data_IF_447457477499
#
_entry.id   IF_447457477499
#
_cell.length_a   1.000
_cell.length_b   1.000
_cell.length_c   1.000
_cell.angle_alpha   90.00
_cell.angle_beta   90.00
_cell.angle_gamma   90.00
#
_symmetry.space_group_name_H-M   'P 1'
#
loop_
_entity.id
_entity.type
_entity.pdbx_description
1 polymer ?
#
# COMPACT_ATOMS: atom_id res chain seq x y z
N UNK A 1 23.07 38.47 -11.82
CA UNK A 1 21.90 38.47 -12.61
C UNK A 1 21.52 36.74 -12.74
N UNK A 2 21.30 36.17 -11.31
CA UNK A 2 20.14 34.88 -11.05
C UNK A 2 18.84 34.97 -10.50
N UNK A 3 17.79 35.11 -10.85
CA UNK A 3 16.58 35.56 -10.31
C UNK A 3 15.69 34.21 -10.50
N UNK A 4 15.17 33.94 -9.20
CA UNK A 4 14.07 33.17 -9.53
C UNK A 4 13.79 31.82 -9.74
N UNK A 5 14.45 30.82 -8.75
CA UNK A 5 13.34 29.34 -8.00
C UNK A 5 13.26 29.57 -6.41
N UNK A 6 12.20 30.63 -6.36
CA UNK A 6 11.15 30.35 -5.08
C UNK A 6 10.29 30.05 -5.77
N UNK A 7 10.11 29.13 -6.11
CA UNK A 7 8.82 28.77 -6.48
C UNK A 7 7.72 28.93 -5.04
N UNK A 8 6.14 29.73 -5.10
CA UNK A 8 6.12 29.68 -4.41
C UNK A 8 5.35 28.92 -3.05
N UNK A 9 5.72 28.60 -2.03
CA UNK A 9 5.00 27.55 -1.23
C UNK A 9 3.87 26.82 -1.88
N UNK A 10 3.27 27.70 -2.13
CA UNK A 10 1.26 27.45 -2.52
C UNK A 10 1.31 26.94 -4.14
N UNK A 11 2.52 26.61 -5.47
CA UNK A 11 2.31 26.19 -5.80
C UNK A 11 3.32 24.78 -5.90
N UNK A 12 4.06 24.41 -5.20
CA UNK A 12 4.28 23.26 -4.79
C UNK A 12 3.83 22.52 -3.57
N UNK A 13 3.01 23.16 -2.91
CA UNK A 13 1.37 22.45 -1.99
C UNK A 13 0.56 21.85 -3.03
N UNK A 14 0.20 22.92 -3.94
CA UNK A 14 -1.06 22.91 -4.93
C UNK A 14 -0.71 21.34 -6.04
N UNK A 15 0.96 21.59 -6.27
CA UNK A 15 1.32 20.13 -7.37
C UNK A 15 1.35 18.79 -6.39
N UNK A 16 1.47 19.19 -4.78
CA UNK A 16 1.35 18.28 -3.90
C UNK A 16 -0.22 17.09 -3.93
N UNK A 17 -0.99 18.39 -3.71
CA UNK A 17 -2.62 17.83 -3.83
C UNK A 17 -2.93 17.44 -5.15
N UNK A 18 -2.88 17.72 -6.35
CA UNK A 18 -3.01 16.99 -7.41
C UNK A 18 -2.31 15.93 -7.44
N UNK A 19 -0.92 15.67 -6.78
CA UNK A 19 -0.37 14.70 -6.99
C UNK A 19 -0.73 13.10 -6.13
N UNK A 20 -1.39 14.14 -4.83
CA UNK A 20 -2.13 12.91 -4.26
C UNK A 20 -3.70 12.65 -4.81
N UNK A 21 -4.09 12.89 -5.53
CA UNK A 21 -5.83 12.81 -5.98
C UNK A 21 -5.13 11.76 -7.09
N UNK A 22 -4.16 11.93 -7.76
CA UNK A 22 -3.76 11.42 -8.94
C UNK A 22 -3.12 10.28 -8.34
N UNK A 23 -2.34 9.83 -7.22
CA UNK A 23 -1.95 8.99 -6.52
C UNK A 23 -3.36 8.05 -6.19
N UNK A 24 -4.60 8.62 -5.62
CA UNK A 24 -5.75 7.61 -5.58
C UNK A 24 -6.36 7.06 -6.67
N UNK A 25 -6.52 7.99 -7.69
CA UNK A 25 -7.25 6.99 -8.64
C UNK A 25 -6.49 6.46 -9.37
N UNK A 26 -4.78 6.46 -9.46
CA UNK A 26 -4.07 5.31 -9.94
C UNK A 26 -4.20 4.20 -8.67
N UNK A 27 -4.24 4.29 -7.81
CA UNK A 27 -4.22 3.05 -6.61
C UNK A 27 -5.77 2.28 -6.77
N UNK A 28 -6.74 3.58 -7.14
CA UNK A 28 -8.29 2.93 -7.45
C UNK A 28 -8.11 2.53 -8.79
N UNK A 29 -7.91 2.71 -9.98
CA UNK A 29 -7.84 2.23 -11.23
C UNK A 29 -6.86 0.77 -11.23
N UNK A 30 -6.07 0.47 -10.67
CA UNK A 30 -4.96 -0.69 -10.01
C UNK A 30 -6.13 -1.43 -9.40
N UNK A 31 -6.26 -0.99 -8.19
CA UNK A 31 -7.91 -2.10 -7.37
C UNK A 31 -9.29 -2.55 -7.90
N UNK A 32 -9.56 -1.90 -8.99
CA UNK A 32 -10.56 -1.79 -9.73
C UNK A 32 -10.29 -2.76 -11.07
N UNK A 33 -9.26 -3.50 -10.89
CA UNK A 33 -9.07 -4.54 -12.41
C UNK A 33 -9.85 -5.50 -12.50
N UNK A 34 -10.30 -5.55 -11.20
CA UNK A 34 -11.94 -6.87 -11.64
C UNK A 34 -13.00 -6.80 -11.69
N UNK A 35 -13.20 -5.30 -12.31
CA UNK A 35 -15.04 -5.37 -12.68
C UNK A 35 -15.65 -4.54 -12.11
N UNK A 36 -17.10 -4.47 -12.17
CA UNK A 36 -18.10 -3.96 -11.58
C UNK A 36 -18.08 -4.76 -10.47
N UNK A 37 -17.39 -3.83 -8.75
CA UNK A 37 -17.61 -4.02 -7.65
C UNK A 37 -18.97 -3.86 -6.84
N UNK A 38 -19.47 -5.09 -6.07
CA UNK A 38 -20.11 -4.59 -4.86
C UNK A 38 -20.25 -3.65 -4.14
N UNK A 39 -21.02 -2.26 -4.58
CA UNK A 39 -20.97 -1.01 -3.80
C UNK A 39 -20.48 -0.99 -2.61
N UNK A 40 -20.60 -1.88 -1.36
CA UNK A 40 -20.42 -2.31 -0.30
C UNK A 40 -18.70 -2.66 -0.20
N UNK A 41 -18.13 -3.44 -1.51
CA UNK A 41 -17.12 -3.87 -1.65
C UNK A 41 -15.97 -2.23 -2.12
N UNK A 42 -16.67 -1.44 -2.87
CA UNK A 42 -16.20 -0.30 -3.23
C UNK A 42 -15.43 0.82 -2.37
N UNK A 43 -16.78 0.89 -1.42
CA UNK A 43 -16.50 1.63 -0.48
C UNK A 43 -15.22 1.13 0.59
N UNK A 44 -14.97 -0.53 1.00
CA UNK A 44 -13.54 -0.50 1.43
C UNK A 44 -12.57 -0.61 0.48
N UNK A 45 -12.29 -0.60 -0.70
CA UNK A 45 -11.38 -0.28 -2.03
C UNK A 45 -10.89 1.09 -1.48
N UNK A 46 -11.99 1.92 -1.43
CA UNK A 46 -12.19 3.30 -1.58
C UNK A 46 -11.35 4.24 -0.44
N UNK A 47 -12.00 3.27 0.71
CA UNK A 47 -11.12 3.51 2.36
C UNK A 47 -9.52 3.19 2.02
N UNK A 48 -9.33 2.09 1.84
CA UNK A 48 -7.85 2.06 1.50
C UNK A 48 -6.79 2.77 0.57
N UNK A 49 -7.71 2.85 -0.71
CA UNK A 49 -7.06 4.03 -1.49
C UNK A 49 -6.81 5.31 -0.99
N UNK A 50 -7.80 5.34 -0.43
CA UNK A 50 -7.60 6.86 0.65
C UNK A 50 -6.43 6.97 1.78
N UNK A 51 -6.33 6.07 2.35
CA UNK A 51 -5.39 5.67 3.66
C UNK A 51 -4.06 5.40 2.79
N UNK A 52 -3.70 5.25 1.30
CA UNK A 52 -2.56 4.79 0.66
C UNK A 52 -2.04 5.94 -0.23
N UNK A 53 -2.99 7.02 -0.26
CA UNK A 53 -3.34 7.99 -1.07
C UNK A 53 -2.75 9.59 -0.25
N UNK A 54 -3.52 10.39 0.32
CA UNK A 54 -3.83 11.13 0.92
C UNK A 54 -2.38 10.75 2.14
N UNK A 55 -3.51 10.00 2.48
CA UNK A 55 -3.04 9.35 4.08
C UNK A 55 -1.56 8.76 4.83
N UNK A 56 -1.10 8.56 3.31
CA UNK A 56 0.24 8.06 3.42
C UNK A 56 1.21 9.05 3.46
N UNK A 57 0.89 10.67 3.21
CA UNK A 57 1.90 11.36 3.02
C UNK A 57 1.74 11.94 4.68
N UNK A 58 1.18 11.86 5.45
CA UNK A 58 0.94 12.50 7.15
C UNK A 58 2.24 11.18 7.89
N UNK A 59 2.38 11.99 8.86
CA UNK A 59 3.04 11.78 9.76
C UNK A 59 2.54 10.84 10.94
N UNK A 60 2.85 10.13 11.56
CA UNK A 60 1.96 9.41 12.50
C UNK A 60 1.10 9.95 13.69
N UNK A 61 1.37 10.78 13.93
CA UNK A 61 0.40 11.20 15.02
C UNK A 61 -0.88 12.28 13.94
N UNK A 62 -0.46 12.60 12.70
CA UNK A 62 -1.52 12.98 11.69
C UNK A 62 -2.31 11.63 11.37
N UNK A 63 -1.59 10.60 11.04
CA UNK A 63 -2.44 9.50 10.86
C UNK A 63 -3.04 8.94 11.45
N UNK A 64 -3.40 8.73 12.82
CA UNK A 64 -4.50 8.23 13.68
C UNK A 64 -5.42 9.39 13.57
N UNK A 65 -5.11 11.10 13.59
CA UNK A 65 -5.90 12.03 13.57
C UNK A 65 -7.12 11.48 12.21
N UNK A 66 -6.31 11.45 11.41
CA UNK A 66 -6.86 11.34 9.93
C UNK A 66 -7.91 9.70 9.67
N UNK A 67 -7.05 8.52 10.31
CA UNK A 67 -8.05 7.58 10.61
C UNK A 67 -9.34 7.25 11.21
N UNK A 68 -9.08 8.65 12.67
CA UNK A 68 -10.60 9.00 12.84
C UNK A 68 -11.60 9.58 12.23
N UNK A 69 -10.89 10.48 11.57
CA UNK A 69 -11.81 10.93 10.89
C UNK A 69 -12.59 10.27 9.59
N UNK A 70 -11.61 9.24 8.78
CA UNK A 70 -12.04 8.09 8.00
C UNK A 70 -13.20 7.30 8.99
N UNK A 71 -12.83 7.10 9.93
CA UNK A 71 -13.62 5.69 10.28
C UNK A 71 -14.89 7.04 10.54
N UNK A 72 -14.98 7.85 10.99
CA UNK A 72 -16.21 8.30 11.29
C UNK A 72 -16.81 9.15 9.82
N UNK A 73 -16.30 9.55 8.99
CA UNK A 73 -17.19 9.56 7.24
C UNK A 73 -17.74 8.25 7.34
N UNK A 74 -16.75 7.56 7.25
CA UNK A 74 -17.83 6.08 7.06
C UNK A 74 -18.73 5.25 7.58
N UNK A 75 -18.81 5.78 9.09
CA UNK A 75 -20.19 5.40 10.00
C UNK A 75 -20.36 4.32 9.86
N UNK A 76 -19.48 3.33 9.54
CA UNK A 76 -19.39 1.56 9.90
C UNK A 76 -19.15 1.24 11.15
N UNK A 77 -19.72 -0.24 11.08
CA UNK A 77 -19.66 -0.47 13.01
C UNK A 77 -18.04 -1.29 12.45
N UNK A 78 -16.94 -1.27 14.27
CA UNK A 78 -15.86 -1.90 14.27
C UNK A 78 -16.05 -3.20 14.63
N UNK A 79 -15.42 -4.14 14.30
CA UNK A 79 -15.27 -5.44 14.57
C UNK A 79 -13.67 -5.20 15.58
N UNK A 80 -14.09 -5.45 16.71
CA UNK A 80 -13.06 -5.59 17.94
C UNK A 80 -12.39 -7.08 17.92
N UNK A 81 -13.24 -8.00 17.84
CA UNK A 81 -12.46 -9.42 17.98
C UNK A 81 -11.52 -9.87 17.26
N UNK A 82 -9.98 -9.90 17.63
CA UNK A 82 -9.07 -10.41 17.17
C UNK A 82 -9.26 -11.81 15.99
N UNK A 83 -10.03 -12.55 16.34
CA UNK A 83 -10.51 -13.91 15.68
C UNK A 83 -11.44 -13.29 14.56
N UNK A 84 -11.79 -12.84 14.26
CA UNK A 84 -12.76 -12.31 13.43
C UNK A 84 -12.09 -11.09 12.49
N UNK A 85 -11.87 -11.35 11.13
CA UNK A 85 -12.06 -10.59 9.74
C UNK A 85 -13.14 -9.47 10.03
N UNK A 86 -13.13 -8.50 9.68
CA UNK A 86 -14.16 -7.41 9.33
C UNK A 86 -14.64 -8.05 7.99
N UNK A 87 -16.12 -7.44 7.72
CA UNK A 87 -16.27 -8.26 6.53
C UNK A 87 -16.13 -7.15 5.62
N UNK A 88 -17.49 -6.54 4.38
CA UNK A 88 -17.77 -5.72 3.70
C UNK A 88 -18.66 -5.34 5.00
N UNK A 89 -18.84 -3.70 4.54
CA UNK A 89 -19.68 -2.86 5.12
C UNK A 89 -19.30 -2.86 7.08
N UNK A 90 -18.28 -3.36 7.13
CA UNK A 90 -17.83 -3.11 8.47
C UNK A 90 -15.70 -2.87 8.30
N UNK A 91 -15.75 -2.51 9.65
CA UNK A 91 -14.35 -1.70 9.86
C UNK A 91 -13.74 -2.42 10.60
N UNK A 92 -12.45 -2.83 10.23
CA UNK A 92 -11.51 -3.49 11.51
C UNK A 92 -11.04 -2.75 12.66
N UNK A 93 -11.52 -3.40 14.19
CA UNK A 93 -11.04 -2.24 15.06
C UNK A 93 -9.91 -2.82 16.20
N UNK A 94 -9.42 -4.05 15.69
CA UNK A 94 -8.62 -4.52 16.70
C UNK A 94 -6.84 -4.10 16.61
N UNK A 95 -6.68 -2.99 16.20
CA UNK A 95 -5.43 -2.34 15.92
C UNK A 95 -5.69 -0.67 16.02
N UNK A 96 -5.17 0.30 16.49
CA UNK A 96 -5.26 1.81 16.54
C UNK A 96 -5.50 1.85 15.10
N UNK A 97 -5.06 1.90 13.88
CA UNK A 97 -5.46 2.58 13.00
C UNK A 97 -5.37 1.70 11.74
N UNK A 98 -6.73 1.91 10.92
CA UNK A 98 -6.82 0.82 9.50
C UNK A 98 -6.02 0.80 8.76
N UNK A 99 -4.05 1.35 8.84
CA UNK A 99 -2.74 1.29 7.79
C UNK A 99 -2.40 -0.11 8.28
N UNK A 100 -3.01 -0.74 9.45
CA UNK A 100 -2.67 -2.01 10.13
C UNK A 100 -3.27 -3.01 8.44
N UNK A 101 -4.38 -2.79 8.18
CA UNK A 101 -5.22 -3.77 7.46
C UNK A 101 -5.19 -3.62 6.10
N UNK A 102 -5.49 -4.24 5.61
CA UNK A 102 -5.71 -4.25 3.81
C UNK A 102 -6.93 -5.20 4.04
N UNK A 103 -7.52 -4.26 2.56
CA UNK A 103 -8.77 -5.49 2.28
C UNK A 103 -8.26 -6.41 1.17
N UNK A 104 -9.07 -7.71 1.64
CA UNK A 104 -8.60 -8.08 0.22
C UNK A 104 -10.24 -8.62 -0.33
N UNK A 105 -10.07 -7.92 -1.62
CA UNK A 105 -11.01 -8.34 -2.46
C UNK A 105 -11.62 -9.51 -3.07
N UNK A 106 -10.43 -10.69 -2.74
CA UNK A 106 -11.18 -11.96 -3.27
C UNK A 106 -12.20 -12.82 -1.91
N UNK A 107 -11.31 -12.12 -1.11
CA UNK A 107 -11.93 -12.93 0.22
C UNK A 107 -13.13 -11.95 1.10
N UNK A 108 -13.23 -10.72 0.06
CA UNK A 108 -14.56 -9.60 0.30
C UNK A 108 -14.30 -9.50 1.96
N UNK A 109 -12.86 -8.96 2.85
CA UNK A 109 -12.57 -8.66 3.89
C UNK A 109 -11.41 -8.21 4.49
N UNK A 110 -10.72 -7.35 5.74
CA UNK A 110 -9.69 -6.82 6.12
C UNK A 110 -9.42 -7.34 6.58
N UNK A 111 -7.80 -7.70 6.16
CA UNK A 111 -6.86 -8.80 7.16
C UNK A 111 -5.92 -7.52 7.59
N UNK A 112 -4.84 -7.94 8.70
CA UNK A 112 -4.08 -7.11 9.22
C UNK A 112 -2.53 -7.96 8.20
N UNK A 113 -1.88 -6.88 7.63
CA UNK A 113 -0.30 -7.03 7.39
C UNK A 113 0.15 -7.73 8.07
N UNK A 114 0.27 -7.99 9.56
CA UNK A 114 0.86 -8.84 9.78
C UNK A 114 0.49 -10.54 9.75
N UNK A 115 -0.51 -10.56 9.56
CA UNK A 115 -1.16 -11.85 8.78
C UNK A 115 -0.35 -12.54 7.89
N UNK A 116 -0.30 -11.16 7.04
CA UNK A 116 0.61 -11.52 5.95
C UNK A 116 2.53 -11.69 5.79
N UNK A 117 3.11 -11.41 6.59
CA UNK A 117 4.07 -11.46 6.74
C UNK A 117 4.26 -13.01 6.41
N UNK A 118 5.48 -13.57 5.51
CA UNK A 118 5.68 -14.88 5.35
C UNK A 118 6.72 -15.32 6.62
N UNK A 119 7.02 -16.33 7.11
CA UNK A 119 8.18 -16.40 8.12
C UNK A 119 8.87 -16.44 7.26
N UNK A 120 9.96 -15.40 7.82
CA UNK A 120 11.38 -15.73 7.12
C UNK A 120 12.16 -17.54 7.56
N UNK A 121 12.81 -17.11 6.27
CA UNK A 121 13.49 -18.95 6.28
C UNK A 121 15.00 -18.16 5.99
N UNK A 122 16.00 -18.45 7.22
CA UNK A 122 16.97 -17.59 6.66
C UNK A 122 18.00 -19.07 5.88
N UNK A 123 18.53 -18.46 4.33
CA UNK A 123 19.38 -19.32 3.80
C UNK A 123 21.23 -19.12 4.13
N UNK A 124 21.58 -20.06 4.85
CA UNK A 124 22.99 -19.80 5.11
C UNK A 124 24.20 -19.38 4.22
N UNK A 125 23.32 -19.86 2.91
CA UNK A 125 24.13 -19.64 1.42
C UNK A 125 23.99 -17.80 1.22
N UNK A 126 23.62 -17.37 1.39
CA UNK A 126 22.98 -15.88 0.80
C UNK A 126 23.64 -14.81 1.50
N UNK A 127 24.19 -14.41 0.29
CA UNK A 127 25.53 -13.01 0.57
C UNK A 127 24.33 -12.18 1.95
N UNK A 128 25.23 -11.88 3.11
CA UNK A 128 24.58 -10.86 3.77
C UNK A 128 23.94 -9.50 3.28
N UNK A 129 24.50 -9.25 1.79
CA UNK A 129 23.31 -7.44 1.27
C UNK A 129 22.60 -8.03 0.52
N UNK A 130 22.06 -9.34 0.37
CA UNK A 130 21.20 -10.33 -0.46
C UNK A 130 19.25 -10.52 0.96
N UNK A 131 20.09 -10.62 2.10
CA UNK A 131 19.52 -10.86 3.13
C UNK A 131 18.05 -9.88 3.34
N UNK A 132 16.84 -10.01 3.29
CA UNK A 132 15.86 -9.39 3.03
C UNK A 132 14.54 -9.74 4.04
N UNK A 133 14.75 -9.21 5.48
CA UNK A 133 13.82 -9.79 6.49
C UNK A 133 12.65 -9.47 6.09
N UNK A 134 11.11 -10.29 5.57
CA UNK A 134 10.18 -9.92 5.70
C UNK A 134 9.49 -9.35 6.92
N UNK A 135 9.11 -8.08 6.92
CA UNK A 135 8.32 -7.12 7.54
C UNK A 135 7.18 -6.72 7.19
N UNK A 136 6.54 -6.13 7.74
CA UNK A 136 4.96 -5.58 7.23
C UNK A 136 5.39 -4.76 6.85
N UNK A 137 6.24 -3.47 6.54
CA UNK A 137 6.52 -2.52 5.67
C UNK A 137 7.51 -3.36 4.36
N UNK A 138 7.94 -3.99 4.52
CA UNK A 138 8.29 -4.58 3.42
C UNK A 138 7.52 -5.61 2.16
N UNK A 139 6.62 -6.25 3.19
CA UNK A 139 5.54 -6.76 2.43
C UNK A 139 4.15 -5.54 1.82
N UNK A 140 3.64 -4.57 2.65
CA UNK A 140 2.76 -2.89 2.07
C UNK A 140 3.75 -2.57 1.29
N UNK A 141 4.48 -2.34 1.00
CA UNK A 141 5.72 -1.64 -0.06
C UNK A 141 5.52 -2.72 -1.60
N UNK A 142 5.69 -3.84 -1.28
CA UNK A 142 6.37 -5.33 -2.21
C UNK A 142 4.79 -5.01 -2.75
N UNK A 143 3.47 -4.87 -2.20
CA UNK A 143 2.09 -4.39 -2.59
C UNK A 143 1.72 -3.29 -3.77
N UNK A 144 2.39 -2.40 -2.97
CA UNK A 144 1.98 -1.38 -3.59
C UNK A 144 2.45 -1.39 -4.79
N UNK A 145 3.73 -1.47 -4.98
CA UNK A 145 4.75 -1.92 -6.25
C UNK A 145 4.33 -2.78 -7.14
N UNK A 146 3.58 -4.27 -6.53
CA UNK A 146 2.74 -4.54 -7.38
C UNK A 146 1.92 -4.21 -8.55
N UNK A 147 0.91 -3.47 -7.17
CA UNK A 147 -0.26 -2.35 -7.64
C UNK A 147 0.25 -1.64 -9.09
N UNK A 148 1.20 -1.06 -9.06
CA UNK A 148 1.80 0.40 -9.85
C UNK A 148 2.34 -0.76 -10.73
N UNK A 149 2.71 -1.33 -10.93
CA UNK A 149 3.80 -2.38 -11.78
C UNK A 149 2.49 -3.03 -12.93
N UNK A 150 1.50 -3.33 -12.48
CA UNK A 150 0.38 -3.97 -13.33
C UNK A 150 -0.01 -2.68 -14.29
N UNK A 151 -0.06 -1.53 -13.73
CA UNK A 151 -1.02 -0.63 -14.20
C UNK A 151 0.48 0.02 -15.25
N UNK A 152 1.70 -0.31 -15.49
CA UNK A 152 2.92 0.47 -15.93
C UNK A 152 2.99 1.58 -15.85
N UNK A 153 3.08 1.90 -14.61
CA UNK A 153 3.07 2.91 -14.05
C UNK A 153 4.93 2.82 -12.64
N UNK A 154 5.37 3.97 -12.83
CA UNK A 154 6.73 4.21 -12.20
C UNK A 154 6.06 4.76 -10.74
N UNK A 155 7.07 4.22 -9.78
CA UNK A 155 7.11 4.77 -8.13
C UNK A 155 7.95 5.23 -7.52
N UNK A 156 7.81 6.20 -6.85
CA UNK A 156 8.79 6.88 -5.86
C UNK A 156 8.79 6.55 -4.38
N UNK A 157 9.71 5.67 -4.15
CA UNK A 157 9.83 5.20 -2.63
C UNK A 157 10.60 6.32 -1.81
N UNK A 158 10.00 7.25 -0.67
CA UNK A 158 11.04 8.04 -0.37
C UNK A 158 10.95 7.79 1.40
N UNK A 159 11.92 8.05 1.58
CA UNK A 159 12.22 7.62 3.79
C UNK A 159 13.77 7.87 4.22
N UNK A 160 14.00 7.76 4.96
CA UNK A 160 15.75 7.85 5.30
C UNK A 160 16.10 6.95 4.65
N UNK A 161 17.88 7.88 4.90
CA UNK A 161 18.73 6.64 4.38
C UNK A 161 18.79 5.36 5.28
N UNK A 162 18.97 4.07 5.33
CA UNK A 162 18.95 2.78 5.71
C UNK A 162 17.73 2.03 5.57
N UNK A 163 16.56 2.64 5.39
CA UNK A 163 15.49 2.63 5.65
C UNK A 163 14.72 1.34 4.80
N UNK A 164 15.45 0.13 4.44
CA UNK A 164 15.62 -0.87 3.33
C UNK A 164 15.00 -0.65 1.70
N UNK A 165 14.39 0.81 1.88
CA UNK A 165 13.87 0.76 0.11
C UNK A 165 14.29 0.42 -1.11
N UNK A 166 15.80 0.18 -0.87
CA UNK A 166 16.28 -0.18 -2.34
C UNK A 166 16.78 -2.00 -2.15
N UNK A 167 16.52 -2.30 -1.15
CA UNK A 167 16.66 -3.89 -1.06
C UNK A 167 15.44 -4.45 -1.30
N UNK A 168 14.28 -3.93 -0.42
CA UNK A 168 13.06 -3.87 -1.06
C UNK A 168 12.68 -4.12 -2.42
N UNK A 169 12.68 -2.98 -3.00
CA UNK A 169 12.91 -2.47 -4.38
C UNK A 169 13.66 -4.12 -5.79
N UNK A 170 14.22 -3.89 -5.22
CA UNK A 170 15.50 -5.14 -5.49
C UNK A 170 15.19 -6.65 -5.19
N UNK A 171 14.52 -6.71 -4.28
CA UNK A 171 13.74 -8.11 -4.08
C UNK A 171 12.57 -8.40 -4.69
N UNK A 172 11.64 -7.35 -4.92
CA UNK A 172 10.60 -7.51 -5.63
C UNK A 172 10.72 -7.36 -7.00
N UNK A 173 12.22 -6.70 -7.83
CA UNK A 173 12.03 -6.94 -8.90
C UNK A 173 12.78 -8.26 -9.75
N UNK A 174 13.68 -8.82 -8.52
CA UNK A 174 14.14 -10.28 -8.16
C UNK A 174 12.56 -11.30 -8.42
N UNK A 175 11.58 -11.29 -8.07
CA UNK A 175 10.66 -11.68 -8.02
C UNK A 175 9.73 -11.91 -9.44
N UNK A 176 9.35 -10.82 -9.77
CA UNK A 176 9.15 -10.42 -11.48
C UNK A 176 9.83 -11.16 -12.60
N UNK A 177 10.97 -11.12 -12.23
CA UNK A 177 11.84 -11.56 -13.03
C UNK A 177 12.02 -13.27 -13.25
N UNK A 178 11.80 -13.81 -11.91
CA UNK A 178 11.11 -15.21 -11.82
C UNK A 178 9.99 -15.46 -12.33
N UNK A 179 8.77 -14.59 -12.25
CA UNK A 179 7.85 -14.92 -12.55
C UNK A 179 7.44 -15.02 -14.34
N UNK A 180 8.30 -13.70 -15.02
CA UNK A 180 8.31 -13.63 -16.24
C UNK A 180 9.02 -14.35 -17.09
N UNK A 181 10.28 -15.65 -16.37
CA UNK A 181 10.74 -16.51 -17.19
C UNK A 181 9.74 -17.93 -16.92
N UNK A 182 9.36 -17.96 -15.50
CA UNK A 182 8.41 -18.86 -15.33
C UNK A 182 7.07 -18.91 -16.62
N UNK A 183 6.51 -17.89 -16.89
CA UNK A 183 5.31 -18.02 -18.10
C UNK A 183 5.89 -18.22 -19.30
N UNK A 184 7.52 -17.38 -19.99
CA UNK A 184 8.16 -18.06 -20.79
C UNK A 184 8.31 -18.86 -20.92
N UNK A 185 8.33 -20.14 -20.42
CA UNK A 185 8.62 -21.64 -20.50
C UNK A 185 7.63 -22.72 -21.32
N UNK A 186 6.23 -21.62 -21.27
CA UNK A 186 4.72 -22.48 -21.64
C UNK A 186 4.75 -21.92 -23.85
N UNK A 187 5.50 -22.38 -24.33
CA UNK A 187 5.01 -22.51 -25.42
C UNK A 187 5.66 -23.87 -26.28
N UNK A 188 5.27 -24.70 -26.78
CA UNK A 188 5.86 -25.24 -28.01
C UNK A 188 6.31 -24.90 -29.15
#
# INVERSE_FOLDING_TARGET
>A
MITWIMMPLFVCLFLLYVCQVRQLCLALDAMLVCGQLEPPVLEAVFLEGLLCSLGATLLQHERERFDEFVKYLAGLPLVMDPKVHAGVGELPGQSSTLYDFHFDIEKSCWRSWSELVPRYVHDPSARFADILVPTVDTVRVSWLLDMFVRLKHSVLLVGDAGTSKTSTTRSFLKSLSQEAYVSGSRSP
#
